data_IF_462736906957
#
_entry.id   IF_462736906957
#
_cell.length_a   1.000
_cell.length_b   1.000
_cell.length_c   1.000
_cell.angle_alpha   90.00
_cell.angle_beta   90.00
_cell.angle_gamma   90.00
#
_symmetry.space_group_name_H-M   'P 1'
#
loop_
_entity.id
_entity.type
_entity.pdbx_description
1 polymer ?
#
# COMPACT_ATOMS: atom_id res chain seq x y z
N UNK A 1 13.39 9.71 -15.56
CA UNK A 1 12.26 9.69 -15.47
C UNK A 1 12.04 11.21 -15.14
N UNK A 2 10.91 11.24 -16.00
CA UNK A 2 10.34 12.79 -15.32
C UNK A 2 9.32 12.58 -14.45
N UNK A 3 9.22 14.27 -13.40
CA UNK A 3 8.65 14.21 -12.59
C UNK A 3 7.19 14.04 -13.02
N UNK A 4 6.12 13.09 -12.09
CA UNK A 4 4.96 12.98 -13.00
C UNK A 4 4.59 14.93 -12.85
N UNK A 5 3.26 14.83 -13.30
CA UNK A 5 2.17 16.03 -13.19
C UNK A 5 1.60 16.06 -11.58
N UNK A 6 1.69 17.44 -10.78
CA UNK A 6 0.98 17.27 -9.73
C UNK A 6 -0.63 16.71 -9.58
N UNK A 7 -0.91 16.89 -10.25
CA UNK A 7 -2.01 16.36 -10.62
C UNK A 7 -2.50 14.47 -10.54
N UNK A 8 -1.27 14.09 -10.70
CA UNK A 8 -1.00 12.77 -10.75
C UNK A 8 -0.36 11.77 -9.51
N UNK A 9 0.24 12.94 -8.96
CA UNK A 9 0.83 12.78 -7.47
C UNK A 9 -0.88 12.55 -6.03
N UNK A 10 -0.37 11.64 -5.30
CA UNK A 10 -1.68 11.35 -4.38
C UNK A 10 -0.90 10.44 -3.34
N UNK A 11 -1.52 10.88 -2.38
CA UNK A 11 -1.19 10.01 -0.96
C UNK A 11 -2.25 8.42 -0.90
N UNK A 12 -1.46 7.30 -0.48
CA UNK A 12 -2.36 6.38 -0.19
C UNK A 12 -2.86 6.31 1.29
N UNK A 13 -4.03 6.13 1.37
CA UNK A 13 -5.10 5.87 2.89
C UNK A 13 -5.66 4.67 2.58
N UNK A 14 -5.84 4.23 3.88
CA UNK A 14 -6.90 3.14 3.92
C UNK A 14 -8.44 3.63 4.62
N UNK A 15 -9.31 2.98 4.01
CA UNK A 15 -10.49 2.55 3.77
C UNK A 15 -10.93 1.53 4.95
N UNK A 16 -11.33 1.33 6.19
CA UNK A 16 -12.29 0.14 6.75
C UNK A 16 -13.36 -0.44 5.52
N UNK A 17 -13.44 -1.93 5.78
CA UNK A 17 -14.20 -2.98 5.00
C UNK A 17 -15.53 -3.08 5.90
N UNK A 18 -15.53 -2.67 7.07
CA UNK A 18 -16.09 -3.10 8.52
C UNK A 18 -17.18 -1.92 9.09
N UNK A 19 -18.13 -2.22 9.82
CA UNK A 19 -18.80 -0.91 10.19
C UNK A 19 -18.13 -0.34 11.81
N UNK A 20 -17.05 -1.42 12.27
CA UNK A 20 -16.72 -0.95 13.63
C UNK A 20 -14.89 -1.53 13.68
N UNK A 21 -14.39 -0.96 12.54
CA UNK A 21 -12.76 -1.21 12.59
C UNK A 21 -12.21 -0.13 13.43
N UNK A 22 -10.87 -0.76 14.25
CA UNK A 22 -10.02 -0.62 15.37
C UNK A 22 -8.92 0.52 14.68
N UNK A 23 -9.33 0.24 13.22
CA UNK A 23 -7.99 1.10 12.62
C UNK A 23 -9.03 1.76 11.46
N UNK A 24 -9.22 3.71 11.52
CA UNK A 24 -9.71 4.27 10.93
C UNK A 24 -8.77 5.23 10.30
N UNK A 25 -9.12 5.69 8.47
CA UNK A 25 -8.58 7.05 8.55
C UNK A 25 -7.11 6.93 8.65
N UNK A 26 -6.46 6.16 8.40
CA UNK A 26 -4.29 6.16 8.22
C UNK A 26 -4.12 6.30 7.25
N UNK A 27 -3.01 7.16 6.96
CA UNK A 27 -2.03 6.83 5.99
C UNK A 27 -1.54 5.84 5.57
N UNK A 28 -0.66 5.68 4.84
CA UNK A 28 0.35 4.38 4.50
C UNK A 28 1.93 5.27 4.28
N UNK A 29 2.70 4.70 5.23
CA UNK A 29 4.25 5.53 5.33
C UNK A 29 5.30 4.51 5.35
N UNK A 30 6.42 4.45 4.68
CA UNK A 30 7.11 3.95 5.01
C UNK A 30 7.54 3.74 6.75
N UNK A 31 7.98 2.72 7.16
CA UNK A 31 8.53 2.95 8.68
C UNK A 31 9.70 3.75 8.35
N UNK A 32 11.04 3.37 7.68
CA UNK A 32 12.34 4.21 7.44
C UNK A 32 12.78 3.68 8.31
N UNK A 33 13.82 3.92 9.26
CA UNK A 33 15.50 3.79 9.79
C UNK A 33 15.99 2.30 9.36
N UNK A 34 16.01 1.89 8.08
CA UNK A 34 16.35 0.60 8.05
C UNK A 34 15.31 -0.22 7.68
N UNK A 35 14.31 -0.25 8.56
CA UNK A 35 13.34 -0.91 8.43
C UNK A 35 12.10 -0.83 7.26
N UNK A 36 11.77 -1.86 6.62
CA UNK A 36 11.32 -1.93 5.14
C UNK A 36 9.79 -1.82 4.88
N UNK A 37 9.04 -2.16 6.68
CA UNK A 37 7.46 -1.87 6.74
C UNK A 37 6.61 -1.11 5.83
N UNK A 38 5.85 -0.90 5.48
CA UNK A 38 4.68 -0.39 5.20
C UNK A 38 4.00 -0.08 6.30
N UNK A 39 3.80 0.85 7.10
CA UNK A 39 2.70 1.34 8.36
C UNK A 39 1.59 2.68 8.13
N UNK A 40 0.66 2.04 8.90
CA UNK A 40 0.03 3.16 9.02
C UNK A 40 0.17 4.35 10.58
N UNK A 41 -0.39 5.71 9.66
CA UNK A 41 -0.29 6.39 10.65
C UNK A 41 -1.28 7.43 10.26
N UNK A 42 -1.33 8.46 11.33
CA UNK A 42 -2.58 9.23 11.25
C UNK A 42 -2.80 10.28 10.64
N UNK A 43 -1.29 10.58 10.07
CA UNK A 43 -0.70 11.91 9.37
C UNK A 43 -0.64 11.54 7.72
N UNK A 44 -0.43 11.88 6.98
CA UNK A 44 -0.21 12.00 5.54
C UNK A 44 1.25 12.14 5.59
N UNK A 45 1.80 11.44 4.77
CA UNK A 45 3.13 11.01 4.73
C UNK A 45 4.17 12.89 4.17
N UNK A 46 5.39 13.39 4.73
CA UNK A 46 5.44 14.84 4.52
C UNK A 46 5.85 14.32 2.94
N UNK A 47 6.96 13.27 2.80
CA UNK A 47 7.43 13.19 1.37
C UNK A 47 7.57 12.07 0.46
N UNK A 48 6.61 11.17 1.04
CA UNK A 48 6.46 9.81 0.14
C UNK A 48 4.75 9.95 -1.31
N UNK A 49 4.89 10.32 -2.30
CA UNK A 49 3.87 11.01 -3.16
C UNK A 49 3.73 9.49 -4.44
N UNK A 50 2.42 9.11 -4.18
CA UNK A 50 2.13 7.83 -5.38
C UNK A 50 2.15 7.84 -6.34
N UNK A 51 2.41 7.78 -7.54
CA UNK A 51 2.15 8.06 -8.92
C UNK A 51 1.97 6.87 -9.67
N UNK A 52 1.39 6.91 -11.15
CA UNK A 52 1.24 5.85 -11.88
C UNK A 52 2.36 6.18 -13.21
N UNK A 53 3.01 5.57 -13.49
CA UNK A 53 4.56 5.54 -14.37
C UNK A 53 3.90 5.35 -16.00
N UNK A 54 4.04 5.87 -16.55
CA UNK A 54 4.01 5.61 -18.05
C UNK A 54 3.88 3.85 -18.96
N UNK A 55 4.31 3.18 -17.89
CA UNK A 55 4.51 1.65 -18.19
C UNK A 55 3.76 1.41 -17.40
N UNK A 56 2.61 2.13 -16.48
CA UNK A 56 1.45 1.54 -15.60
C UNK A 56 1.65 0.87 -14.25
N UNK A 57 3.34 1.11 -13.50
CA UNK A 57 3.34 1.09 -12.56
C UNK A 57 3.39 1.92 -11.91
N UNK A 58 2.91 1.09 -10.09
CA UNK A 58 2.46 2.21 -8.88
C UNK A 58 4.11 2.45 -8.43
N UNK A 59 4.72 3.42 -8.32
CA UNK A 59 5.63 3.41 -7.63
C UNK A 59 5.45 4.84 -6.39
N UNK A 60 6.09 5.12 -5.46
CA UNK A 60 6.17 6.46 -4.93
C UNK A 60 7.76 7.10 -4.86
N UNK A 61 7.65 7.87 -4.49
CA UNK A 61 8.61 8.94 -5.08
C UNK A 61 8.75 9.55 -3.73
N UNK A 62 10.27 9.76 -3.69
CA UNK A 62 10.77 11.35 -2.54
C UNK A 62 10.24 12.33 -3.46
N UNK A 63 9.63 13.56 -2.54
CA UNK A 63 9.29 14.87 -3.33
C UNK A 63 10.61 15.74 -3.72
N UNK A 64 11.93 15.22 -3.05
CA UNK A 64 13.19 15.42 -3.12
C UNK A 64 13.96 14.91 -4.50
N UNK A 65 13.44 13.53 -4.56
CA UNK A 65 14.73 12.56 -5.59
C UNK A 65 14.08 12.26 -6.87
N UNK A 66 12.30 12.94 -6.80
CA UNK A 66 12.28 12.31 -8.29
C UNK A 66 12.34 12.90 -9.49
N UNK A 67 13.63 13.69 -9.74
CA UNK A 67 14.70 14.14 -10.79
C UNK A 67 15.85 13.16 -10.67
N UNK A 68 15.80 12.72 -9.82
CA UNK A 68 16.93 11.76 -9.22
C UNK A 68 16.88 10.04 -9.81
N UNK A 69 15.92 9.99 -10.35
CA UNK A 69 15.24 8.76 -10.69
C UNK A 69 15.27 7.44 -9.66
N UNK A 70 15.02 8.03 -8.39
CA UNK A 70 14.76 7.80 -7.05
C UNK A 70 13.68 7.39 -7.04
N UNK A 71 12.86 5.60 -6.98
CA UNK A 71 11.54 5.18 -6.72
C UNK A 71 11.27 4.23 -5.92
N UNK A 72 10.20 4.32 -4.86
CA UNK A 72 10.09 3.02 -3.92
C UNK A 72 9.05 2.57 -4.51
N UNK A 73 8.89 1.19 -4.84
CA UNK A 73 7.52 0.31 -5.53
C UNK A 73 7.26 -0.25 -4.07
N UNK A 74 5.85 -1.09 -3.71
CA UNK A 74 5.60 -2.08 -2.98
C UNK A 74 5.70 -3.05 -3.48
N UNK A 75 6.37 -3.94 -2.50
CA UNK A 75 6.15 -5.83 -2.77
C UNK A 75 5.93 -6.54 -1.56
N UNK A 76 4.79 -6.99 -2.34
CA UNK A 76 3.84 -8.05 -1.83
C UNK A 76 5.00 -9.35 -1.50
N UNK A 77 5.75 -9.66 -0.69
CA UNK A 77 6.57 -11.33 -0.71
C UNK A 77 5.48 -12.63 -0.97
N UNK A 78 5.33 -12.94 -2.00
CA UNK A 78 4.47 -14.00 -2.33
C UNK A 78 5.20 -15.27 -2.09
N UNK A 79 6.37 -15.09 -2.23
CA UNK A 79 7.72 -16.48 -2.36
C UNK A 79 7.97 -17.11 -0.91
N UNK A 80 7.51 -18.23 -1.02
CA UNK A 80 8.94 -18.77 -0.33
C UNK A 80 9.03 -19.11 1.31
N UNK A 81 7.34 -18.16 2.07
CA UNK A 81 7.56 -18.50 3.52
C UNK A 81 5.75 -18.94 3.69
N UNK A 82 6.52 -19.84 4.78
CA UNK A 82 5.02 -20.80 4.86
C UNK A 82 4.04 -20.11 5.84
N UNK A 83 4.19 -18.55 5.53
CA UNK A 83 2.77 -17.82 6.04
C UNK A 83 1.68 -17.43 4.77
N UNK A 84 0.56 -17.65 5.90
CA UNK A 84 -0.82 -17.00 4.62
C UNK A 84 -0.69 -15.69 4.62
N UNK A 85 0.00 -14.62 5.02
CA UNK A 85 0.06 -13.70 4.91
C UNK A 85 1.32 -12.59 5.02
N UNK A 86 1.55 -11.82 3.83
CA UNK A 86 2.94 -11.32 3.78
C UNK A 86 2.72 -10.07 4.10
N UNK A 87 3.82 -9.86 5.07
CA UNK A 87 4.35 -7.86 5.06
C UNK A 87 4.39 -6.94 3.89
N UNK A 88 3.75 -6.01 3.41
CA UNK A 88 3.88 -4.91 2.52
C UNK A 88 4.98 -4.11 3.05
N UNK A 89 6.28 -4.28 2.13
CA UNK A 89 7.34 -3.59 1.96
C UNK A 89 7.30 -2.64 1.18
N UNK A 90 8.40 -2.04 1.06
CA UNK A 90 8.67 -0.74 0.13
C UNK A 90 10.12 -0.52 0.21
N UNK A 91 10.91 -0.89 -1.14
CA UNK A 91 12.00 -0.82 -2.00
C UNK A 91 12.54 0.00 -2.60
N UNK A 92 13.75 0.42 -2.44
CA UNK A 92 13.92 1.34 -4.04
C UNK A 92 14.39 0.80 -5.27
N UNK A 93 14.05 1.25 -5.92
CA UNK A 93 13.97 0.49 -7.78
C UNK A 93 13.46 -0.62 -7.35
N UNK A 94 12.30 -1.28 -6.76
CA UNK A 94 11.96 -2.54 -6.74
C UNK A 94 10.40 -2.79 -6.47
N UNK A 95 9.15 -2.91 -7.07
CA UNK A 95 8.22 -2.71 -7.04
C UNK A 95 7.50 -3.93 -7.50
N UNK A 96 6.48 -4.33 -6.98
CA UNK A 96 5.72 -5.61 -7.68
C UNK A 96 4.44 -5.10 -8.73
N UNK A 97 5.22 -5.99 -10.05
CA UNK A 97 4.11 -5.67 -11.10
C UNK A 97 2.72 -6.06 -11.15
N UNK A 98 2.11 -6.54 -10.25
CA UNK A 98 0.79 -7.03 -10.04
C UNK A 98 0.04 -6.26 -9.52
N UNK A 99 0.85 -4.99 -9.20
CA UNK A 99 -0.06 -3.91 -8.26
C UNK A 99 -1.00 -2.94 -9.37
N UNK A 100 -2.18 -2.94 -9.62
CA UNK A 100 -3.05 -2.43 -10.00
C UNK A 100 -4.56 -1.30 -9.64
N UNK A 101 -5.00 -0.75 -10.01
CA UNK A 101 -5.90 0.06 -9.36
C UNK A 101 -7.68 -0.58 -10.18
N UNK A 102 -8.76 -0.91 -9.38
CA UNK A 102 -9.59 -1.69 -9.77
C UNK A 102 -10.70 -0.75 -8.73
N UNK A 103 -11.83 -0.64 -10.14
CA UNK A 103 -13.01 0.21 -9.73
C UNK A 103 -13.77 1.21 -10.51
N UNK A 104 -14.28 2.21 -10.11
CA UNK A 104 -15.08 2.98 -10.89
C UNK A 104 -13.95 4.22 -10.90
N UNK A 105 -13.51 5.03 -11.44
CA UNK A 105 -13.03 6.52 -11.66
C UNK A 105 -12.80 7.20 -10.38
N UNK A 106 -12.26 7.96 -8.90
CA UNK A 106 -12.59 8.12 -7.80
C UNK A 106 -13.03 7.28 -6.64
N UNK A 107 -13.33 5.88 -7.15
CA UNK A 107 -13.88 4.58 -6.10
C UNK A 107 -12.57 3.88 -6.27
N UNK A 108 -11.81 3.53 -6.97
CA UNK A 108 -10.96 2.58 -7.27
C UNK A 108 -10.21 2.18 -6.01
N UNK A 109 -9.34 1.15 -5.83
CA UNK A 109 -9.14 0.36 -5.04
C UNK A 109 -7.78 -0.28 -5.18
N UNK A 110 -6.67 0.34 -4.93
CA UNK A 110 -5.47 -0.45 -4.98
C UNK A 110 -5.72 -2.30 -4.65
N UNK A 111 -4.99 -3.23 -6.01
CA UNK A 111 -5.19 -4.79 -5.99
C UNK A 111 -4.09 -5.34 -6.16
N UNK A 112 -3.84 -6.37 -5.62
CA UNK A 112 -2.71 -7.00 -6.17
C UNK A 112 -2.98 -8.41 -6.75
N UNK A 113 -2.70 -8.09 -8.24
CA UNK A 113 -3.12 -9.29 -8.91
C UNK A 113 -1.76 -10.20 -8.83
N UNK A 114 -1.92 -11.37 -7.72
CA UNK A 114 -1.07 -12.47 -7.43
C UNK A 114 -0.94 -13.28 -8.50
N UNK A 115 0.05 -13.90 -8.72
CA UNK A 115 0.20 -15.73 -9.84
C UNK A 115 -1.28 -16.01 -8.86
N UNK A 116 -2.26 -17.17 -10.09
CA UNK A 116 -3.12 -17.80 -9.84
C UNK A 116 -2.98 -18.93 -8.34
N UNK A 117 -2.93 -18.78 -7.16
CA UNK A 117 -2.86 -19.83 -6.63
C UNK A 117 -4.05 -20.10 -6.77
N UNK A 118 -4.26 -22.13 -7.43
CA UNK A 118 -5.09 -22.89 -7.62
C UNK A 118 -6.41 -23.25 -6.59
N UNK A 119 -6.26 -22.82 -5.08
CA UNK A 119 -7.52 -22.84 -4.12
C UNK A 119 -8.22 -21.93 -3.67
N UNK A 120 -9.45 -22.00 -3.69
CA UNK A 120 -10.42 -20.74 -3.25
C UNK A 120 -10.14 -20.37 -1.86
N UNK A 121 -10.99 -19.12 -1.88
CA UNK A 121 -10.22 -18.40 -0.31
C UNK A 121 -10.25 -17.05 -1.10
N UNK A 122 -10.51 -16.00 -0.10
CA UNK A 122 -10.43 -14.54 -0.24
C UNK A 122 -8.88 -14.08 -0.12
N UNK A 123 -8.52 -13.50 -1.44
CA UNK A 123 -6.80 -12.62 -1.07
C UNK A 123 -7.78 -10.86 -0.88
N UNK A 124 -6.47 -10.42 0.03
CA UNK A 124 -6.87 -8.77 -0.45
C UNK A 124 -6.15 -8.13 0.85
N UNK A 125 -5.80 -6.90 1.09
CA UNK A 125 -5.15 -6.25 1.85
C UNK A 125 -5.89 -6.15 3.67
N UNK A 126 -4.73 -6.86 4.09
CA UNK A 126 -5.37 -6.61 5.80
C UNK A 126 -4.13 -5.78 6.80
N UNK A 127 -4.68 -5.52 7.72
CA UNK A 127 -3.89 -4.67 8.58
C UNK A 127 -3.89 -5.19 9.80
N UNK A 128 -2.97 -5.32 10.59
CA UNK A 128 -1.95 -6.09 11.75
C UNK A 128 -1.65 -4.98 12.71
N UNK A 129 -1.49 -5.31 14.22
CA UNK A 129 -0.73 -4.85 14.96
C UNK A 129 0.68 -5.00 14.73
N UNK A 130 1.59 -4.35 14.18
CA UNK A 130 2.77 -4.61 13.75
C UNK A 130 3.83 -5.00 14.89
N UNK A 131 5.32 -5.42 14.85
CA UNK A 131 5.87 -5.47 15.47
C UNK A 131 6.66 -4.35 16.12
N UNK A 132 6.68 -3.24 15.65
CA UNK A 132 7.26 -2.11 15.70
C UNK A 132 6.56 -1.00 16.48
N UNK A 133 5.13 -1.62 16.84
CA UNK A 133 4.53 -0.37 17.71
C UNK A 133 3.76 0.83 16.50
N UNK A 134 3.60 0.19 15.66
CA UNK A 134 2.54 0.69 14.56
C UNK A 134 1.78 -0.13 13.89
N UNK A 135 0.42 -0.10 13.36
CA UNK A 135 -0.21 -1.11 12.68
C UNK A 135 0.26 -1.19 11.38
N UNK A 136 0.78 -2.53 10.38
CA UNK A 136 1.34 -3.30 9.45
C UNK A 136 0.25 -3.23 8.32
N UNK A 137 1.01 -3.26 7.07
CA UNK A 137 0.03 -3.35 6.12
C UNK A 137 0.45 -4.95 5.53
N UNK A 138 -0.23 -5.85 5.29
CA UNK A 138 -0.07 -7.43 4.83
C UNK A 138 -1.00 -7.44 3.43
N UNK A 139 -0.62 -8.55 2.64
CA UNK A 139 -1.64 -8.73 1.75
C UNK A 139 -1.54 -10.35 2.03
N UNK A 140 -2.95 -10.87 2.38
CA UNK A 140 -3.62 -12.03 2.84
C UNK A 140 -3.27 -12.95 1.10
N UNK A 141 -2.96 -13.84 1.26
CA UNK A 141 -2.76 -15.00 -0.27
C UNK A 141 -4.27 -15.83 0.33
N UNK A 142 -4.40 -16.38 -0.60
CA UNK A 142 -5.81 -17.61 -0.38
C UNK A 142 -5.52 -18.84 -0.23
N UNK A 143 -4.05 -19.11 0.60
CA UNK A 143 -3.91 -20.12 1.23
C UNK A 143 -4.87 -20.15 2.95
N UNK A 144 -5.68 -18.87 3.16
CA UNK A 144 -6.08 -19.19 4.03
C UNK A 144 -7.38 -19.88 3.61
N UNK A 145 -8.05 -20.37 4.72
CA UNK A 145 -9.52 -20.78 4.25
C UNK A 145 -10.69 -19.20 4.75
N UNK A 146 -11.98 -19.47 4.67
CA UNK A 146 -12.24 -17.70 4.66
C UNK A 146 -12.26 -17.51 6.40
N UNK A 147 -11.52 -17.40 6.87
CA UNK A 147 -10.87 -16.67 8.12
C UNK A 147 -9.61 -16.34 8.03
N UNK A 148 -10.09 -14.68 8.91
CA UNK A 148 -8.67 -14.04 9.00
C UNK A 148 -8.18 -14.40 10.17
N UNK A 149 -6.47 -13.94 10.01
CA UNK A 149 -5.79 -14.00 11.34
C UNK A 149 -6.32 -12.87 12.28
N UNK A 150 -6.01 -13.90 13.52
CA UNK A 150 -6.33 -13.16 14.67
C UNK A 150 -5.97 -11.59 14.81
N UNK A 151 -7.22 -10.84 14.90
CA UNK A 151 -6.74 -9.22 15.13
C UNK A 151 -6.28 -8.89 13.88
N UNK A 152 -6.35 -8.92 12.81
CA UNK A 152 -6.45 -8.96 10.95
C UNK A 152 -7.69 -7.54 10.95
N UNK A 153 -7.61 -6.98 10.45
CA UNK A 153 -8.78 -6.06 9.94
C UNK A 153 -8.82 -6.26 7.99
N UNK A 154 -9.96 -6.33 7.22
CA UNK A 154 -9.59 -6.22 6.15
C UNK A 154 -9.74 -4.85 5.60
N UNK A 155 -8.85 -4.42 4.86
CA UNK A 155 -8.77 -3.29 4.43
C UNK A 155 -8.83 -2.75 2.49
N UNK A 156 -8.93 -1.46 2.83
CA UNK A 156 -9.05 -0.88 1.13
C UNK A 156 -8.07 -0.30 1.21
N UNK A 157 -7.33 0.00 0.52
CA UNK A 157 -6.05 1.08 -0.27
C UNK A 157 -6.70 2.13 -1.72
N UNK A 158 -7.01 3.64 -0.83
CA UNK A 158 -7.67 4.38 -2.08
C UNK A 158 -6.11 5.35 -2.23
N UNK A 159 -6.68 6.19 -3.49
CA UNK A 159 -6.15 7.22 -3.35
C UNK A 159 -6.60 8.09 -2.76
N UNK A 160 -5.71 9.70 -1.76
CA UNK A 160 -6.15 10.48 -1.87
C UNK A 160 -5.73 11.73 -2.66
N UNK A 161 -6.19 12.64 -3.23
CA UNK A 161 -4.98 14.27 -3.29
C UNK A 161 -4.52 14.90 -3.04
N UNK A 162 -3.19 15.12 -3.24
CA UNK A 162 -2.45 16.35 -2.42
C UNK A 162 -2.76 17.29 -2.30
N UNK A 163 -3.72 17.88 -1.88
CA UNK A 163 -4.25 19.32 -1.43
C UNK A 163 -3.13 20.10 -0.91
N UNK A 164 -2.73 21.17 -1.68
CA UNK A 164 -1.16 22.41 -1.53
C UNK A 164 -2.11 22.66 -0.25
N UNK A 165 -1.73 22.65 1.15
CA UNK A 165 -2.02 23.26 2.03
C UNK A 165 -0.81 24.67 2.00
N UNK A 166 -0.64 25.58 1.07
CA UNK A 166 -0.61 26.67 0.85
C UNK A 166 -1.88 27.65 0.99
N UNK A 167 -2.26 27.75 2.26
CA UNK A 167 -2.66 28.93 2.98
C UNK A 167 -3.47 28.53 4.33
N UNK A 168 -2.57 28.85 5.09
CA UNK A 168 -2.59 29.33 6.71
C UNK A 168 -1.98 30.04 7.24
#
# INVERSE_FOLDING_TARGET
MDVPPSDQLYWLRFRPTTPNARFTDLYLRWHGGGIPAVVLSPNPPKFLRFHLTSEGQQVATSWRESDKGRYWGFVAQAAGTDTSHHPVEMFETRGDPGLEWEGEEGEETLQWTSPPDSSGGWSGWIVLDGPHGHPQLYWLTKGHGAELPIGAEKVDIVKVPIVNQETA
#
